data_IF_794604100223
#
_entry.id   IF_794604100223
#
_cell.length_a   1.000
_cell.length_b   1.000
_cell.length_c   1.000
_cell.angle_alpha   90.00
_cell.angle_beta   90.00
_cell.angle_gamma   90.00
#
_symmetry.space_group_name_H-M   'P 1'
#
loop_
_entity.id
_entity.type
_entity.pdbx_description
1 polymer ?
#
# COMPACT_ATOMS: atom_id res chain seq x y z
N UNK A 1 1.82 14.01 37.37
CA UNK A 1 0.84 13.55 36.26
C UNK A 1 1.91 13.62 34.59
N UNK A 2 1.73 12.36 34.68
CA UNK A 2 2.51 11.84 32.94
C UNK A 2 1.68 12.22 31.97
N UNK A 3 2.62 13.06 30.90
CA UNK A 3 2.13 13.44 29.71
C UNK A 3 1.73 12.04 28.19
N UNK A 4 0.93 11.90 27.85
CA UNK A 4 0.32 11.10 27.34
C UNK A 4 0.04 11.17 25.37
N UNK A 5 -0.05 10.67 24.35
CA UNK A 5 -0.13 11.30 22.94
C UNK A 5 -0.78 10.41 22.36
N UNK A 6 -1.84 10.37 21.94
CA UNK A 6 -2.35 9.47 20.74
C UNK A 6 -1.48 9.35 19.63
N UNK A 7 -0.75 8.37 18.87
CA UNK A 7 -0.31 8.41 17.81
C UNK A 7 -1.13 8.24 16.68
N UNK A 8 -2.58 8.14 16.70
CA UNK A 8 -3.51 8.11 15.64
C UNK A 8 -4.14 9.66 15.23
N UNK A 9 -4.71 9.99 15.99
CA UNK A 9 -4.83 11.48 16.07
C UNK A 9 -4.37 13.00 16.44
N UNK A 10 -3.22 11.78 17.45
CA UNK A 10 -2.22 12.84 17.48
C UNK A 10 -2.48 14.02 19.16
N UNK A 11 -3.47 13.58 19.70
CA UNK A 11 -4.05 14.46 20.94
C UNK A 11 -3.38 14.11 22.04
N UNK A 12 -3.22 15.32 23.00
CA UNK A 12 -2.00 15.15 24.02
C UNK A 12 -2.98 15.45 25.35
N UNK A 13 -2.82 14.40 26.15
CA UNK A 13 -3.86 14.51 27.68
C UNK A 13 -2.58 13.84 28.69
N UNK A 14 -3.08 14.50 29.83
CA UNK A 14 -2.49 14.24 31.35
C UNK A 14 -3.43 13.09 32.44
N UNK A 15 -2.71 12.29 32.42
CA UNK A 15 -3.11 11.22 33.70
C UNK A 15 -1.67 10.51 34.01
N UNK A 16 -2.06 10.34 35.39
CA UNK A 16 -1.09 9.35 36.36
C UNK A 16 -0.60 8.06 35.42
N UNK A 17 -1.44 7.40 35.00
CA UNK A 17 -0.91 6.10 34.52
C UNK A 17 -1.08 6.35 33.12
N UNK A 18 -1.12 5.62 32.13
CA UNK A 18 -1.38 5.08 31.09
C UNK A 18 -2.79 4.80 30.46
N UNK A 19 -3.37 5.76 30.20
CA UNK A 19 -5.05 5.38 29.25
C UNK A 19 -4.87 4.11 28.73
N UNK A 20 -5.99 3.36 29.18
CA UNK A 20 -6.31 1.96 28.53
C UNK A 20 -7.22 2.53 26.84
N UNK A 21 -7.62 3.63 26.22
CA UNK A 21 -8.00 4.13 25.15
C UNK A 21 -7.76 5.96 24.88
N UNK A 22 -7.72 6.14 23.79
CA UNK A 22 -7.34 7.77 23.68
C UNK A 22 -9.14 8.05 23.72
N UNK A 23 -9.33 9.42 24.50
CA UNK A 23 -10.63 9.88 24.66
C UNK A 23 -11.50 10.06 23.08
N UNK A 24 -10.61 10.58 22.17
CA UNK A 24 -10.98 11.30 20.80
C UNK A 24 -11.32 10.36 19.82
N UNK A 25 -10.24 9.19 19.75
CA UNK A 25 -10.77 8.43 18.01
C UNK A 25 -10.57 7.21 18.61
N UNK A 26 -11.02 6.95 20.03
CA UNK A 26 -10.98 5.67 20.66
C UNK A 26 -9.70 4.24 20.53
N UNK A 27 -8.63 4.74 19.81
CA UNK A 27 -7.50 3.99 20.16
C UNK A 27 -7.14 3.47 21.27
N UNK A 28 -6.99 1.92 21.01
CA UNK A 28 -6.10 1.61 22.16
C UNK A 28 -4.75 1.71 22.76
N UNK A 29 -4.96 1.15 23.80
CA UNK A 29 -3.14 2.01 25.03
C UNK A 29 -1.98 1.40 23.79
N UNK A 30 -2.10 0.78 22.71
CA UNK A 30 -1.22 0.30 22.05
C UNK A 30 -0.41 1.68 21.56
N UNK A 31 -1.49 2.76 20.86
CA UNK A 31 -1.38 3.68 20.20
C UNK A 31 -1.11 4.71 20.61
N UNK A 32 -1.41 4.63 22.44
CA UNK A 32 -0.90 5.60 23.59
C UNK A 32 0.93 5.66 24.17
N UNK A 33 1.36 6.81 23.72
CA UNK A 33 2.88 6.74 24.01
C UNK A 33 2.99 7.99 25.00
N UNK A 34 4.58 7.78 25.67
CA UNK A 34 4.79 9.03 26.56
C UNK A 34 4.79 10.04 25.48
N UNK A 35 5.21 11.30 25.96
CA UNK A 35 5.51 12.60 25.10
C UNK A 35 6.95 12.22 24.82
N UNK A 36 7.36 11.78 25.88
CA UNK A 36 8.99 12.08 25.13
C UNK A 36 9.49 10.72 24.46
N UNK A 37 8.60 9.39 24.30
CA UNK A 37 8.84 8.74 23.24
C UNK A 37 7.91 8.46 22.17
N UNK A 38 7.95 10.09 22.06
CA UNK A 38 7.35 10.26 20.38
C UNK A 38 8.71 10.00 19.18
N UNK A 39 8.17 9.25 18.35
CA UNK A 39 9.36 9.01 17.32
C UNK A 39 9.83 10.57 16.45
N UNK A 40 11.02 10.83 16.22
CA UNK A 40 10.65 11.91 15.16
C UNK A 40 11.65 11.62 14.02
N UNK A 41 11.88 10.11 14.11
CA UNK A 41 12.89 9.70 12.82
C UNK A 41 11.57 8.46 12.69
N UNK A 42 11.94 7.83 10.77
CA UNK A 42 12.00 6.76 10.40
C UNK A 42 12.75 5.45 10.94
N UNK A 43 13.77 5.39 11.79
CA UNK A 43 14.48 4.83 12.32
C UNK A 43 13.66 4.58 13.63
N UNK A 44 13.35 5.36 14.09
CA UNK A 44 12.80 5.42 15.91
C UNK A 44 11.61 4.45 15.39
N UNK A 45 10.53 4.54 14.69
CA UNK A 45 9.62 4.27 13.83
C UNK A 45 9.34 2.79 13.95
N UNK A 46 11.18 2.52 12.62
CA UNK A 46 11.10 0.65 12.07
C UNK A 46 11.78 0.22 13.93
N UNK A 47 12.39 0.73 14.82
CA UNK A 47 12.78 0.33 15.98
C UNK A 47 11.40 -0.40 16.69
N UNK A 48 10.42 0.59 17.01
CA UNK A 48 9.68 0.12 17.69
C UNK A 48 8.66 -0.64 16.87
N UNK A 49 8.10 -0.97 16.00
CA UNK A 49 7.81 -2.00 14.51
C UNK A 49 8.88 -3.22 15.17
N UNK A 50 9.53 -3.26 14.88
CA UNK A 50 11.09 -4.89 15.38
C UNK A 50 10.91 -5.25 16.63
N UNK A 51 10.55 -4.15 17.87
CA UNK A 51 10.04 -5.03 19.30
C UNK A 51 8.54 -5.29 19.13
N UNK A 52 7.72 -4.45 18.53
CA UNK A 52 6.35 -5.18 18.47
C UNK A 52 6.29 -6.56 17.10
N UNK A 53 6.89 -6.44 16.31
CA UNK A 53 6.96 -7.68 14.99
C UNK A 53 8.11 -8.58 15.52
N UNK A 54 8.50 -8.82 16.61
CA UNK A 54 9.38 -9.97 17.34
C UNK A 54 9.25 -11.39 16.72
N UNK A 55 9.93 -12.00 15.79
CA UNK A 55 9.87 -13.53 15.25
C UNK A 55 9.14 -13.72 14.09
N UNK A 56 8.39 -12.58 13.64
CA UNK A 56 7.38 -12.30 12.52
C UNK A 56 8.26 -11.64 11.45
N UNK A 57 8.66 -10.28 11.57
CA UNK A 57 9.26 -8.98 10.96
C UNK A 57 10.37 -8.74 11.68
N UNK A 58 12.13 -8.61 11.45
CA UNK A 58 13.02 -7.90 11.81
C UNK A 58 12.87 -6.28 11.48
N UNK A 59 12.23 -6.11 10.90
CA UNK A 59 12.20 -4.59 10.33
C UNK A 59 13.32 -4.01 9.20
N UNK A 60 14.21 -4.73 9.06
CA UNK A 60 15.29 -4.72 8.31
C UNK A 60 15.55 -3.41 7.49
N UNK A 61 16.89 -2.95 7.66
CA UNK A 61 17.06 -1.77 7.45
C UNK A 61 16.36 -1.83 5.61
N UNK A 62 17.07 -2.78 4.74
CA UNK A 62 16.65 -3.07 3.35
C UNK A 62 15.90 -4.18 3.09
N UNK A 63 14.73 -4.28 3.19
CA UNK A 63 13.65 -5.28 2.65
C UNK A 63 13.87 -5.61 1.29
N UNK A 64 14.79 -6.15 0.60
CA UNK A 64 15.62 -6.58 -0.58
C UNK A 64 14.72 -7.92 -0.54
N UNK A 65 13.93 -8.87 0.33
CA UNK A 65 13.56 -10.53 -0.21
C UNK A 65 14.61 -11.43 -0.26
N UNK A 66 16.06 -10.73 0.37
CA UNK A 66 17.17 -11.72 0.97
C UNK A 66 16.76 -13.26 1.39
N UNK A 67 17.39 -14.23 0.79
CA UNK A 67 16.56 -15.39 1.58
C UNK A 67 17.79 -16.09 2.91
N UNK A 68 18.67 -15.26 3.38
CA UNK A 68 19.01 -14.84 4.75
C UNK A 68 18.14 -14.32 5.65
N UNK A 69 17.06 -13.76 5.29
CA UNK A 69 15.85 -13.01 6.18
C UNK A 69 15.38 -13.84 6.70
N UNK A 70 15.00 -13.92 8.10
CA UNK A 70 13.88 -14.55 8.47
C UNK A 70 12.51 -14.72 7.96
N UNK A 71 11.66 -13.79 6.77
CA UNK A 71 10.77 -13.49 6.67
C UNK A 71 11.05 -14.19 5.17
N UNK A 72 12.04 -14.74 4.65
CA UNK A 72 11.80 -15.42 3.42
C UNK A 72 12.48 -17.11 3.80
N UNK A 73 12.32 -17.35 4.98
CA UNK A 73 12.31 -18.72 5.59
C UNK A 73 10.55 -19.10 5.35
N UNK A 74 10.08 -20.51 5.28
CA UNK A 74 9.16 -21.17 5.85
C UNK A 74 8.65 -22.13 7.05
N UNK A 75 7.75 -21.69 7.90
CA UNK A 75 7.02 -22.64 9.37
C UNK A 75 6.10 -23.59 8.26
N UNK A 76 6.42 -24.76 7.71
CA UNK A 76 6.29 -25.75 7.33
C UNK A 76 5.42 -25.86 6.47
N UNK A 77 6.24 -25.24 5.19
CA UNK A 77 5.39 -24.83 4.17
C UNK A 77 4.55 -23.55 3.73
N UNK A 78 4.67 -22.29 4.88
CA UNK A 78 3.89 -20.96 5.17
C UNK A 78 4.80 -20.16 5.33
N UNK A 79 5.25 -18.96 4.57
CA UNK A 79 5.58 -17.72 4.99
C UNK A 79 5.47 -17.30 6.42
N UNK A 80 6.84 -17.18 6.89
CA UNK A 80 7.06 -16.19 8.45
C UNK A 80 6.28 -14.55 7.99
N UNK A 81 5.50 -14.61 8.69
CA UNK A 81 4.81 -13.08 8.68
C UNK A 81 4.58 -12.39 7.25
N UNK A 82 5.23 -11.49 7.21
CA UNK A 82 5.53 -10.80 5.91
C UNK A 82 6.42 -11.03 4.61
N UNK A 83 6.21 -12.66 4.76
CA UNK A 83 7.47 -13.20 3.56
C UNK A 83 6.53 -13.17 2.33
N UNK A 84 7.15 -13.76 1.23
CA UNK A 84 6.89 -14.44 0.02
C UNK A 84 6.18 -15.89 0.11
N UNK A 85 5.48 -15.99 -1.35
CA UNK A 85 5.10 -17.35 -0.70
C UNK A 85 5.89 -18.23 -1.33
N UNK A 86 5.83 -19.42 -1.07
CA UNK A 86 6.77 -20.61 -1.57
C UNK A 86 8.23 -20.27 -0.71
N UNK A 87 8.97 -20.64 -2.47
CA UNK A 87 10.40 -20.35 -2.29
C UNK A 87 10.44 -18.48 -1.68
N UNK A 88 9.61 -17.76 -2.37
CA UNK A 88 10.05 -16.12 -1.93
C UNK A 88 10.66 -15.85 -3.45
N UNK A 89 10.58 -16.31 -4.59
CA UNK A 89 10.80 -15.85 -5.66
C UNK A 89 10.46 -14.60 -5.98
N UNK A 90 9.14 -14.62 -6.11
CA UNK A 90 8.19 -13.89 -6.60
C UNK A 90 8.77 -12.39 -5.85
N UNK A 91 8.85 -12.26 -4.28
CA UNK A 91 9.38 -10.79 -3.61
C UNK A 91 10.84 -10.73 -4.35
N UNK A 92 11.74 -11.08 -4.33
CA UNK A 92 12.75 -11.66 -4.47
C UNK A 92 13.05 -11.11 -5.70
N UNK A 93 12.28 -10.89 -7.11
CA UNK A 93 12.29 -10.72 -8.69
C UNK A 93 11.71 -9.47 -8.25
N UNK A 94 11.14 -8.91 -7.64
CA UNK A 94 10.03 -7.56 -7.19
C UNK A 94 11.44 -6.58 -6.72
N UNK A 95 12.29 -6.91 -6.15
CA UNK A 95 13.24 -5.96 -5.54
C UNK A 95 14.37 -5.83 -6.40
N UNK A 96 14.70 -7.40 -7.56
CA UNK A 96 15.68 -7.37 -8.25
C UNK A 96 15.63 -6.50 -9.63
N UNK A 97 14.31 -6.06 -10.06
CA UNK A 97 13.59 -5.95 -11.23
C UNK A 97 13.91 -4.46 -11.18
N UNK A 98 13.57 -4.01 -10.13
CA UNK A 98 13.85 -2.58 -9.65
C UNK A 98 15.41 -1.63 -9.15
N UNK A 99 16.24 -2.98 -9.00
CA UNK A 99 17.53 -2.80 -8.65
C UNK A 99 18.12 -3.23 -9.73
N UNK A 100 17.92 -3.70 -10.62
CA UNK A 100 18.41 -3.76 -12.10
C UNK A 100 18.83 -2.49 -12.57
N UNK A 101 17.40 -1.75 -12.56
CA UNK A 101 17.36 -0.06 -13.48
C UNK A 101 18.26 1.20 -12.47
N UNK A 102 19.04 1.53 -13.13
CA UNK A 102 19.63 2.83 -12.30
C UNK A 102 18.98 4.03 -13.22
N UNK A 103 19.74 4.70 -12.82
CA UNK A 103 18.99 6.22 -12.59
C UNK A 103 20.23 7.23 -13.56
N UNK A 104 20.03 7.83 -14.68
CA UNK A 104 20.48 8.85 -15.42
C UNK A 104 21.12 9.93 -14.11
N UNK A 105 21.93 10.21 -14.05
CA UNK A 105 22.32 11.79 -13.23
C UNK A 105 22.47 12.59 -14.46
N UNK A 106 21.65 13.79 -14.26
CA UNK A 106 22.10 14.75 -14.75
C UNK A 106 22.04 15.83 -13.94
N UNK A 107 23.55 16.89 -14.30
CA UNK A 107 24.21 17.88 -12.70
C UNK A 107 24.12 19.07 -13.82
N UNK A 108 23.75 19.76 -15.58
CA UNK A 108 24.49 20.45 -15.55
C UNK A 108 23.00 20.93 -16.03
N UNK A 109 22.86 22.41 -15.70
CA UNK A 109 21.29 23.12 -16.37
C UNK A 109 20.54 24.16 -15.16
N UNK A 110 19.67 24.61 -15.25
CA UNK A 110 19.29 25.56 -14.24
C UNK A 110 18.74 25.04 -12.68
N UNK A 111 18.92 26.02 -11.79
CA UNK A 111 18.56 25.29 -10.57
C UNK A 111 17.03 25.20 -10.59
N UNK A 112 17.02 24.25 -9.86
CA UNK A 112 15.32 24.22 -9.74
C UNK A 112 14.91 23.63 -8.29
N UNK A 113 13.48 23.65 -8.10
CA UNK A 113 12.41 22.99 -7.08
C UNK A 113 11.72 21.82 -7.79
N UNK A 114 11.61 20.48 -7.63
CA UNK A 114 11.06 19.21 -8.44
C UNK A 114 9.35 19.30 -7.58
N UNK A 115 8.80 19.80 -8.57
CA UNK A 115 7.28 19.70 -8.51
C UNK A 115 6.54 18.21 -8.22
N UNK A 116 6.63 17.76 -6.98
CA UNK A 116 5.90 16.34 -6.69
C UNK A 116 4.26 16.58 -6.87
N UNK A 117 3.64 17.41 -7.11
CA UNK A 117 2.24 17.39 -6.85
C UNK A 117 1.64 16.47 -8.52
N UNK A 118 0.52 15.64 -8.09
CA UNK A 118 0.00 14.92 -9.17
C UNK A 118 -1.45 15.29 -8.80
N UNK A 119 -2.68 14.75 -9.51
CA UNK A 119 -4.05 14.54 -9.39
C UNK A 119 -4.12 12.81 -9.58
N UNK A 120 -4.62 12.34 -8.99
CA UNK A 120 -5.33 10.72 -8.70
C UNK A 120 -6.43 10.45 -8.87
N UNK A 121 -7.18 10.55 -9.51
CA UNK A 121 -8.93 10.16 -9.57
C UNK A 121 -9.52 11.69 -9.13
N UNK A 122 -9.02 13.14 -9.71
CA UNK A 122 -9.42 13.85 -9.64
C UNK A 122 -9.00 14.56 -8.20
N UNK A 123 -8.37 13.45 -7.04
CA UNK A 123 -8.06 15.00 -6.05
C UNK A 123 -6.68 15.16 -6.15
N UNK A 124 -6.30 16.66 -5.54
CA UNK A 124 -5.40 16.50 -5.77
C UNK A 124 -4.08 15.95 -4.51
N UNK A 125 -3.03 15.92 -4.92
CA UNK A 125 -2.32 14.78 -4.04
C UNK A 125 -1.01 15.81 -3.84
N UNK A 126 -0.14 15.72 -2.75
CA UNK A 126 1.15 16.35 -2.68
C UNK A 126 2.21 15.49 -3.46
N UNK A 127 2.00 14.33 -3.36
CA UNK A 127 3.13 13.56 -4.26
C UNK A 127 2.41 12.08 -5.07
N UNK A 128 2.66 11.36 -5.86
CA UNK A 128 2.09 10.52 -6.08
C UNK A 128 2.59 8.73 -5.09
N UNK A 129 2.88 8.47 -4.26
CA UNK A 129 2.89 7.73 -3.85
C UNK A 129 1.68 7.59 -2.69
N UNK A 130 0.98 6.05 -2.37
CA UNK A 130 -0.20 5.82 -2.06
C UNK A 130 0.31 4.37 -1.21
N UNK A 131 -0.31 4.51 -0.30
CA UNK A 131 -0.55 3.12 0.68
C UNK A 131 -1.08 2.05 0.11
N UNK A 132 -0.57 0.92 -0.01
CA UNK A 132 -1.17 -0.24 -0.53
C UNK A 132 -2.37 -1.06 -0.10
N UNK A 133 -3.03 -1.36 -0.66
CA UNK A 133 -3.74 -2.42 -0.17
C UNK A 133 -3.35 -3.49 0.97
N UNK A 134 -3.31 -3.66 1.94
CA UNK A 134 -2.37 -4.16 2.95
C UNK A 134 -3.72 -5.04 4.48
N UNK A 135 -3.82 -6.35 4.81
CA UNK A 135 -4.28 -6.38 6.09
C UNK A 135 -3.84 -7.61 6.84
N UNK A 136 -4.59 -7.83 7.70
CA UNK A 136 -4.00 -8.71 8.70
C UNK A 136 -3.25 -8.83 9.86
N UNK A 137 -2.85 -7.37 9.73
CA UNK A 137 -1.66 -6.76 10.86
C UNK A 137 -1.95 -7.27 12.48
N UNK A 138 -3.46 -7.26 12.73
CA UNK A 138 -3.84 -7.90 14.18
C UNK A 138 -3.28 -9.61 14.46
N UNK A 139 -2.95 -10.17 13.01
CA UNK A 139 -2.35 -11.39 12.93
C UNK A 139 -0.91 -11.62 13.08
N UNK A 140 0.36 -9.85 13.42
CA UNK A 140 1.28 -10.06 13.96
C UNK A 140 1.51 -9.87 14.84
N UNK A 141 1.81 -11.11 16.12
CA UNK A 141 1.89 -10.48 17.73
C UNK A 141 0.82 -9.78 18.13
N UNK A 142 -0.50 -9.64 17.81
CA UNK A 142 -1.70 -8.80 18.20
C UNK A 142 -0.96 -7.24 18.28
N UNK A 143 0.18 -6.79 17.29
CA UNK A 143 0.83 -5.42 17.31
C UNK A 143 0.03 -3.96 17.72
N UNK A 144 -1.00 -5.00 17.09
CA UNK A 144 -2.08 -3.96 16.07
C UNK A 144 -3.06 -4.13 16.14
N UNK A 145 -4.68 -3.52 16.65
CA UNK A 145 -5.88 -3.70 16.15
C UNK A 145 -6.34 -3.65 14.23
N UNK A 146 -6.89 -4.60 13.64
CA UNK A 146 -7.30 -4.52 12.70
C UNK A 146 -8.08 -3.02 12.26
N UNK A 147 -8.83 -2.69 13.18
CA UNK A 147 -9.43 -1.35 12.46
C UNK A 147 -8.70 -0.32 12.94
N UNK A 148 -7.74 -0.34 14.20
CA UNK A 148 -6.86 0.76 13.98
C UNK A 148 -5.45 0.86 13.17
N UNK A 149 -4.85 -0.64 12.65
CA UNK A 149 -3.97 -0.22 11.44
C UNK A 149 -4.82 -0.19 10.31
N UNK A 150 -6.12 0.00 9.89
CA UNK A 150 -6.23 0.18 8.66
C UNK A 150 -7.07 1.76 8.43
N UNK A 151 -7.17 2.46 10.11
CA UNK A 151 -7.30 4.01 10.75
C UNK A 151 -5.87 4.80 10.75
N UNK A 152 -4.55 4.18 11.07
CA UNK A 152 -3.66 4.54 11.24
C UNK A 152 -3.39 4.78 9.49
N UNK A 153 -3.50 3.62 8.72
CA UNK A 153 -3.06 4.03 7.32
C UNK A 153 -3.46 5.17 6.59
N UNK A 154 -5.10 5.04 6.62
CA UNK A 154 -5.60 6.09 6.31
C UNK A 154 -5.18 7.68 6.41
N UNK A 155 -5.54 7.36 7.75
CA UNK A 155 -5.59 8.77 8.67
C UNK A 155 -3.86 9.61 8.34
N UNK A 156 -2.67 8.73 8.63
CA UNK A 156 -1.18 8.91 8.35
C UNK A 156 -0.86 9.04 6.58
N UNK A 157 -1.74 8.64 5.87
CA UNK A 157 -1.44 8.96 4.47
C UNK A 157 -2.37 10.41 4.20
N UNK A 158 -3.56 10.60 5.04
CA UNK A 158 -4.24 11.90 4.44
C UNK A 158 -3.39 12.80 5.16
N UNK A 159 -2.60 12.58 6.15
CA UNK A 159 -1.63 14.08 6.98
C UNK A 159 -0.33 13.89 6.46
N UNK A 160 0.27 13.22 5.88
CA UNK A 160 1.18 13.40 4.56
C UNK A 160 0.86 13.98 3.28
N UNK A 161 -0.12 13.71 2.78
CA UNK A 161 -1.01 14.74 1.83
C UNK A 161 -1.15 13.85 0.81
N UNK A 162 -1.34 12.12 0.89
CA UNK A 162 -1.62 11.41 -0.08
C UNK A 162 -3.27 10.69 0.95
N UNK A 163 -3.72 9.68 -0.32
CA UNK A 163 -4.39 8.43 -0.05
C UNK A 163 -3.86 7.24 0.49
N UNK A 164 -4.93 6.04 1.03
CA UNK A 164 -4.33 5.11 1.56
C UNK A 164 -5.05 4.01 0.80
N UNK A 165 -4.77 3.07 0.54
CA UNK A 165 -5.67 1.83 0.31
C UNK A 165 -5.81 1.12 1.39
N UNK A 166 -7.09 0.10 1.18
CA UNK A 166 -7.02 -0.73 2.26
C UNK A 166 -7.83 -2.37 1.93
N UNK A 167 -7.20 -3.15 1.94
CA UNK A 167 -7.78 -4.59 1.88
C UNK A 167 -8.41 -5.11 3.08
N UNK A 168 -9.10 -6.16 2.61
CA UNK A 168 -10.10 -6.90 3.43
C UNK A 168 -9.07 -8.16 3.66
N UNK A 169 -9.41 -9.47 4.51
CA UNK A 169 -8.81 -11.00 4.73
C UNK A 169 -9.95 -11.70 5.48
N UNK A 170 -9.77 -12.92 5.62
CA UNK A 170 -10.83 -13.81 6.10
C UNK A 170 -11.56 -13.65 7.20
N UNK A 171 -11.06 -12.97 8.00
CA UNK A 171 -12.23 -12.35 9.48
C UNK A 171 -12.77 -11.39 8.88
N UNK A 172 -12.73 -10.79 8.14
CA UNK A 172 -13.61 -9.70 7.28
C UNK A 172 -14.76 -10.07 6.94
N UNK A 173 -16.40 -9.69 7.71
CA UNK A 173 -17.03 -10.16 7.32
C UNK A 173 -18.03 -8.50 6.48
N UNK A 174 -19.30 -9.42 6.02
CA UNK A 174 -20.17 -8.16 5.52
C UNK A 174 -20.86 -6.97 6.67
N UNK A 175 -20.93 -7.82 8.36
CA UNK A 175 -21.68 -7.41 9.34
C UNK A 175 -20.57 -6.35 10.27
N UNK A 176 -18.88 -7.25 10.37
CA UNK A 176 -17.66 -6.46 10.57
C UNK A 176 -16.27 -6.37 9.87
N UNK A 177 -16.05 -5.41 9.13
CA UNK A 177 -15.63 -5.13 7.80
C UNK A 177 -14.30 -3.69 8.67
N UNK A 178 -13.11 -4.26 9.30
CA UNK A 178 -12.37 -3.10 9.86
C UNK A 178 -12.22 -2.17 8.77
N UNK A 179 -11.96 -2.82 7.65
CA UNK A 179 -11.37 -1.37 6.07
C UNK A 179 -12.53 -0.38 5.97
N UNK A 180 -14.03 -0.90 6.12
CA UNK A 180 -15.35 -0.18 6.11
C UNK A 180 -15.40 1.01 7.33
N UNK A 181 -14.83 0.23 8.76
CA UNK A 181 -14.98 0.91 9.90
C UNK A 181 -13.89 2.05 9.77
N UNK A 182 -12.85 2.29 9.51
CA UNK A 182 -11.65 3.16 9.20
C UNK A 182 -12.01 4.42 7.87
N UNK A 183 -12.97 3.22 7.15
CA UNK A 183 -13.48 4.77 5.82
C UNK A 183 -14.31 5.55 6.48
N UNK A 184 -15.24 4.74 6.95
CA UNK A 184 -16.17 5.63 7.80
C UNK A 184 -15.92 6.84 8.96
N UNK A 185 -14.66 6.44 9.64
CA UNK A 185 -13.63 6.94 10.92
C UNK A 185 -12.95 8.46 9.86
N UNK A 186 -12.68 8.04 8.86
CA UNK A 186 -12.03 8.77 8.26
C UNK A 186 -12.56 9.71 7.27
N UNK A 187 -14.12 9.73 7.01
CA UNK A 187 -14.86 10.87 6.09
C UNK A 187 -15.05 9.99 4.84
N UNK A 188 -14.49 9.06 4.35
CA UNK A 188 -14.59 8.44 3.25
C UNK A 188 -13.18 8.26 2.73
N UNK A 189 -12.22 8.79 2.90
CA UNK A 189 -11.02 9.23 2.66
C UNK A 189 -10.01 8.39 2.37
N UNK A 190 -10.32 7.63 1.73
CA UNK A 190 -10.00 6.35 1.38
C UNK A 190 -10.37 5.47 0.52
N UNK A 191 -9.75 4.25 0.19
CA UNK A 191 -9.61 3.86 -1.03
C UNK A 191 -9.87 2.02 -0.54
N UNK A 192 -11.33 1.32 -0.62
CA UNK A 192 -11.13 -0.23 -0.54
C UNK A 192 -10.75 -1.16 -1.04
N UNK A 193 -9.90 -2.17 -1.35
CA UNK A 193 -9.61 -2.97 -2.34
C UNK A 193 -9.90 -4.46 -2.21
N UNK A 194 -11.24 -4.87 -2.25
CA UNK A 194 -11.95 -6.10 -1.81
C UNK A 194 -11.15 -7.32 -2.42
N UNK A 195 -11.10 -8.51 -1.72
CA UNK A 195 -10.64 -9.75 -2.48
C UNK A 195 -11.89 -9.86 -3.28
N UNK A 196 -11.51 -10.86 -3.92
CA UNK A 196 -12.25 -10.98 -5.43
C UNK A 196 -13.38 -12.16 -5.03
N UNK A 197 -14.35 -11.94 -4.14
CA UNK A 197 -15.22 -12.51 -3.08
C UNK A 197 -16.60 -13.26 -4.31
N UNK A 198 -17.28 -13.40 -4.00
CA UNK A 198 -18.59 -14.04 -4.48
C UNK A 198 -19.53 -12.51 -4.96
N UNK A 199 -20.54 -12.34 -5.75
CA UNK A 199 -20.72 -11.15 -6.73
C UNK A 199 -21.76 -10.37 -5.52
N UNK A 200 -22.30 -11.08 -5.51
CA UNK A 200 -23.07 -10.70 -4.01
C UNK A 200 -22.67 -10.08 -3.20
N UNK A 201 -21.20 -10.52 -2.33
CA UNK A 201 -20.93 -9.95 -1.38
C UNK A 201 -20.25 -8.83 -1.72
N UNK A 202 -19.03 -8.40 -2.94
CA UNK A 202 -18.79 -7.45 -3.64
C UNK A 202 -19.25 -6.53 -3.52
N UNK A 203 -20.81 -6.36 -4.19
CA UNK A 203 -21.76 -5.74 -4.15
C UNK A 203 -22.15 -5.13 -2.88
N UNK A 204 -23.01 -5.84 -1.96
CA UNK A 204 -22.92 -5.48 -0.55
C UNK A 204 -21.54 -4.47 0.21
N UNK A 205 -20.70 -4.74 -0.42
CA UNK A 205 -19.15 -4.17 0.32
C UNK A 205 -19.09 -2.64 -0.35
N UNK A 206 -19.64 -2.67 -2.27
CA UNK A 206 -19.16 -1.71 -2.57
C UNK A 206 -19.97 -0.59 -2.64
N UNK A 207 -21.46 -1.17 -2.13
CA UNK A 207 -22.60 -0.08 -1.64
C UNK A 207 -22.40 0.17 -0.70
N UNK A 208 -21.54 -0.36 0.33
CA UNK A 208 -20.97 0.77 1.70
C UNK A 208 -20.26 1.24 1.61
N UNK A 209 -18.76 1.32 0.33
CA UNK A 209 -18.12 2.33 0.85
C UNK A 209 -18.39 3.18 -0.24
N UNK A 210 -19.49 3.19 -1.19
CA UNK A 210 -20.33 4.46 -1.97
C UNK A 210 -21.34 5.18 -0.80
N UNK A 211 -21.75 4.90 -0.01
CA UNK A 211 -22.68 5.17 0.75
C UNK A 211 -21.71 5.81 2.29
N UNK A 212 -20.19 5.72 2.61
CA UNK A 212 -19.43 6.34 3.04
C UNK A 212 -18.91 6.97 2.35
N UNK A 213 -18.86 7.73 1.19
CA UNK A 213 -18.45 8.37 0.05
C UNK A 213 -16.88 8.64 0.00
N UNK A 214 -16.38 6.86 -0.41
CA UNK A 214 -15.34 6.91 -0.57
C UNK A 214 -15.28 7.29 -2.10
N UNK A 215 -13.62 7.42 -2.43
CA UNK A 215 -12.79 8.51 -3.90
C UNK A 215 -13.09 7.40 -4.63
N UNK A 216 -12.87 6.17 -4.69
CA UNK A 216 -12.64 4.64 -5.55
C UNK A 216 -13.17 3.64 -4.72
N UNK A 217 -13.34 2.31 -6.02
CA UNK A 217 -13.36 1.01 -5.20
C UNK A 217 -12.38 0.13 -6.08
N UNK A 218 -11.92 -0.66 -5.66
CA UNK A 218 -11.34 -1.91 -6.36
C UNK A 218 -11.87 -3.40 -5.97
N UNK A 219 -11.35 -4.27 -7.05
CA UNK A 219 -10.94 -5.89 -6.45
C UNK A 219 -9.71 -6.30 -6.35
N UNK A 220 -8.99 -6.68 -5.22
CA UNK A 220 -7.60 -7.33 -5.53
C UNK A 220 -7.80 -8.55 -6.42
N UNK A 221 -7.56 -8.82 -7.24
CA UNK A 221 -8.35 -10.05 -8.61
C UNK A 221 -7.03 -10.98 -8.29
N UNK A 222 -5.60 -10.85 -8.03
CA UNK A 222 -5.19 -11.82 -7.96
C UNK A 222 -4.73 -12.83 -6.56
N UNK A 223 -5.60 -11.96 -5.88
CA UNK A 223 -6.44 -12.53 -4.24
C UNK A 223 -7.16 -14.13 -4.89
N UNK A 224 -7.37 -14.14 -6.20
CA UNK A 224 -8.47 -15.57 -6.22
C UNK A 224 -7.55 -16.94 -5.64
N UNK A 225 -6.56 -16.78 -5.48
CA UNK A 225 -5.79 -17.84 -5.19
C UNK A 225 -5.35 -17.72 -3.74
N UNK A 226 -5.82 -17.42 -2.98
CA UNK A 226 -5.71 -17.10 -1.46
C UNK A 226 -6.73 -18.88 -0.58
N UNK A 227 -5.95 -19.68 -0.59
CA UNK A 227 -6.29 -20.80 0.14
C UNK A 227 -6.46 -20.68 1.66
N UNK A 228 -5.94 -19.48 2.61
CA UNK A 228 -6.22 -19.20 3.71
C UNK A 228 -7.68 -18.58 4.02
N UNK A 229 -8.32 -17.97 2.83
CA UNK A 229 -9.60 -17.40 3.02
C UNK A 229 -10.20 -19.00 2.71
N UNK A 230 -10.05 -19.44 1.67
CA UNK A 230 -11.00 -20.36 1.31
C UNK A 230 -11.72 -21.50 2.53
N UNK A 231 -9.94 -21.89 3.69
CA UNK A 231 -9.91 -22.89 4.53
C UNK A 231 -10.87 -21.87 5.13
N UNK A 232 -10.98 -20.46 5.44
CA UNK A 232 -11.64 -19.77 6.50
C UNK A 232 -13.19 -19.48 6.25
N UNK A 233 -14.15 -19.98 5.31
CA UNK A 233 -15.22 -20.14 4.79
C UNK A 233 -15.59 -18.85 4.11
N UNK A 234 -14.28 -18.10 3.70
CA UNK A 234 -14.37 -17.16 2.87
C UNK A 234 -13.88 -17.26 1.25
N UNK A 235 -14.56 -17.84 0.43
CA UNK A 235 -14.15 -18.66 -0.94
C UNK A 235 -13.83 -16.76 -1.56
N UNK A 236 -12.52 -17.26 -2.44
CA UNK A 236 -12.24 -16.18 -3.73
C UNK A 236 -12.06 -16.96 -5.11
N UNK A 237 -12.62 -15.79 -5.90
CA UNK A 237 -12.81 -16.75 -6.92
C UNK A 237 -12.13 -15.72 -8.19
N UNK A 238 -11.88 -16.56 -9.23
CA UNK A 238 -11.03 -15.96 -10.49
C UNK A 238 -12.25 -14.79 -10.94
N UNK A 239 -11.77 -13.80 -11.31
CA UNK A 239 -13.19 -12.75 -11.68
C UNK A 239 -12.91 -13.13 -13.68
N UNK A 240 -14.45 -13.34 -14.40
CA UNK A 240 -14.94 -13.14 -15.73
C UNK A 240 -14.69 -11.67 -15.93
N UNK A 241 -14.05 -11.02 -17.24
CA UNK A 241 -14.66 -9.87 -17.81
C UNK A 241 -15.98 -9.49 -17.31
N UNK A 242 -16.80 -10.15 -17.86
CA UNK A 242 -18.56 -9.85 -17.61
C UNK A 242 -18.50 -9.67 -15.87
N UNK A 243 -17.79 -10.31 -15.00
CA UNK A 243 -18.16 -10.62 -13.82
C UNK A 243 -17.46 -8.67 -13.06
N UNK A 244 -16.50 -8.25 -13.87
CA UNK A 244 -15.66 -6.96 -13.75
C UNK A 244 -16.76 -6.42 -14.68
N UNK A 245 -17.31 -6.21 -15.40
CA UNK A 245 -18.12 -5.41 -15.65
C UNK A 245 -19.17 -5.28 -15.41
N UNK A 246 -20.13 -5.87 -15.09
CA UNK A 246 -21.14 -6.37 -13.82
C UNK A 246 -20.66 -5.06 -12.84
N UNK A 247 -19.80 -4.88 -11.53
CA UNK A 247 -19.24 -4.51 -10.99
C UNK A 247 -18.86 -2.87 -10.92
N UNK A 248 -18.32 -2.44 -12.03
CA UNK A 248 -17.91 -1.76 -12.84
C UNK A 248 -19.68 -0.72 -13.06
N UNK A 249 -20.14 -1.27 -13.85
CA UNK A 249 -22.05 -0.90 -13.89
C UNK A 249 -22.51 -0.57 -12.39
N UNK A 250 -22.46 -1.58 -12.14
CA UNK A 250 -23.00 -1.53 -10.51
C UNK A 250 -22.91 -0.31 -9.55
N UNK A 251 -21.70 0.52 -9.72
CA UNK A 251 -21.11 1.39 -8.98
C UNK A 251 -20.81 2.59 -9.68
N UNK A 252 -21.26 3.81 -9.19
CA UNK A 252 -20.70 5.46 -9.71
C UNK A 252 -19.60 5.61 -9.66
N UNK A 253 -18.68 4.83 -8.69
CA UNK A 253 -17.48 5.19 -7.78
C UNK A 253 -16.20 4.27 -9.26
N UNK A 254 -15.19 5.26 -9.40
CA UNK A 254 -13.59 4.99 -10.42
C UNK A 254 -13.72 3.57 -9.73
N UNK A 255 -13.35 2.15 -10.61
CA UNK A 255 -13.41 1.24 -10.16
C UNK A 255 -11.53 0.66 -10.61
N UNK A 256 -11.04 0.11 -9.77
CA UNK A 256 -9.87 -0.45 -9.84
C UNK A 256 -9.45 -1.82 -9.94
N UNK A 257 -8.68 -2.15 -10.85
CA UNK A 257 -8.29 -3.97 -10.80
C UNK A 257 -7.14 -3.50 -10.74
N UNK A 258 -6.79 -4.31 -9.34
CA UNK A 258 -5.58 -4.59 -9.15
C UNK A 258 -5.19 -6.19 -9.27
N UNK A 259 -3.89 -6.33 -8.94
CA UNK A 259 -3.26 -7.85 -9.43
C UNK A 259 -2.85 -8.03 -10.92
N UNK A 260 -2.56 -7.45 -11.92
CA UNK A 260 -2.72 -7.17 -13.46
C UNK A 260 -1.14 -7.18 -13.58
N UNK A 261 -0.77 -8.61 -13.86
CA UNK A 261 0.41 -8.81 -14.43
C UNK A 261 0.93 -9.11 -15.90
N UNK A 262 -0.05 -9.18 -17.07
CA UNK A 262 -0.59 -9.07 -18.10
C UNK A 262 -1.07 -8.05 -19.30
N UNK A 263 -0.40 -7.75 -19.67
CA UNK A 263 -0.71 -6.34 -21.01
C UNK A 263 -2.30 -6.76 -21.58
N UNK A 264 -2.58 -7.91 -22.06
CA UNK A 264 -3.88 -9.05 -22.19
C UNK A 264 -4.69 -8.46 -21.30
N UNK A 265 -4.37 -8.88 -19.98
CA UNK A 265 -5.41 -8.95 -19.25
C UNK A 265 -5.81 -7.53 -18.60
N UNK A 266 -4.87 -6.54 -18.79
CA UNK A 266 -5.19 -5.39 -18.72
C UNK A 266 -6.17 -4.68 -19.78
N UNK A 267 -6.04 -4.49 -20.78
CA UNK A 267 -6.69 -4.51 -21.72
C UNK A 267 -8.03 -4.98 -21.49
N UNK A 268 -8.40 -5.80 -21.64
CA UNK A 268 -9.46 -6.54 -21.05
C UNK A 268 -10.43 -6.12 -20.11
N UNK A 269 -9.92 -5.44 -18.92
CA UNK A 269 -9.90 -4.73 -17.84
C UNK A 269 -10.55 -3.48 -18.21
N UNK A 270 -9.72 -2.68 -18.85
CA UNK A 270 -9.84 -1.50 -19.49
C UNK A 270 -10.96 -1.41 -20.61
N UNK A 271 -11.47 -2.24 -21.22
CA UNK A 271 -12.53 -2.97 -22.31
C UNK A 271 -13.58 -3.09 -21.11
N UNK A 272 -13.68 -3.44 -20.13
CA UNK A 272 -14.60 -3.56 -18.97
C UNK A 272 -15.12 -2.43 -18.16
N UNK A 273 -14.60 -0.58 -18.62
CA UNK A 273 -14.88 0.31 -18.02
C UNK A 273 -14.05 0.42 -16.54
N UNK A 274 -12.30 -0.99 -16.58
CA UNK A 274 -11.97 -0.50 -14.98
C UNK A 274 -11.46 1.06 -15.46
N UNK A 275 -11.34 1.74 -14.06
CA UNK A 275 -10.38 3.35 -14.23
C UNK A 275 -8.81 3.15 -13.88
N UNK A 276 -8.40 2.12 -13.32
CA UNK A 276 -7.11 2.36 -12.51
C UNK A 276 -6.85 0.88 -12.56
N UNK A 277 -6.02 0.17 -14.16
CA UNK A 277 -4.62 -0.96 -13.31
C UNK A 277 -4.14 -0.80 -12.61
N UNK A 278 -4.07 -1.87 -11.51
CA UNK A 278 -3.02 -1.83 -10.26
C UNK A 278 -2.09 -3.02 -10.49
N UNK A 279 -0.87 -2.41 -11.29
CA UNK A 279 0.15 -3.53 -11.48
C UNK A 279 0.76 -3.83 -10.25
N UNK A 280 0.30 -5.60 -9.99
CA UNK A 280 0.76 -5.90 -8.74
C UNK A 280 0.96 -8.04 -8.91
N UNK A 281 1.90 -8.16 -8.27
CA UNK A 281 2.15 -9.47 -7.87
C UNK A 281 1.67 -9.79 -6.62
N UNK A 282 0.86 -8.94 -5.82
CA UNK A 282 0.49 -9.04 -4.12
C UNK A 282 1.77 -8.70 -3.32
N UNK A 283 2.49 -8.59 -3.74
CA UNK A 283 4.39 -8.35 -3.31
C UNK A 283 4.85 -9.93 -2.94
N UNK A 284 4.31 -10.67 -3.99
CA UNK A 284 4.81 -12.09 -4.08
C UNK A 284 4.39 -12.84 -3.18
N UNK A 285 2.98 -12.49 -2.49
CA UNK A 285 2.38 -13.75 -1.28
C UNK A 285 1.51 -14.48 -2.07
N UNK A 286 0.77 -14.54 -3.63
CA UNK A 286 -0.18 -15.42 -3.64
C UNK A 286 0.69 -16.45 -5.14
N UNK A 287 1.23 -16.01 -5.82
CA UNK A 287 1.84 -17.01 -6.70
C UNK A 287 3.28 -16.96 -6.58
N UNK A 288 4.06 -17.74 -6.27
CA UNK A 288 5.70 -17.28 -6.11
C UNK A 288 6.10 -17.88 -7.96
N UNK A 289 7.56 -17.38 -8.21
CA UNK A 289 8.17 -17.56 -9.47
C UNK A 289 7.77 -16.56 -10.45
N UNK A 290 6.78 -15.38 -9.98
CA UNK A 290 6.57 -14.46 -11.16
C UNK A 290 7.81 -13.58 -11.18
N UNK A 291 7.86 -12.70 -12.62
CA UNK A 291 8.63 -11.93 -12.60
C UNK A 291 8.58 -10.78 -11.71
N UNK A 292 9.49 -9.45 -11.79
CA UNK A 292 9.25 -8.34 -10.43
C UNK A 292 8.11 -7.72 -11.37
N UNK A 293 7.19 -6.77 -10.79
CA UNK A 293 6.28 -5.80 -11.37
C UNK A 293 6.95 -4.45 -12.07
N UNK A 294 8.27 -4.23 -11.71
CA UNK A 294 8.85 -3.18 -12.46
C UNK A 294 9.49 -4.17 -14.29
N UNK A 295 9.25 -5.38 -14.09
CA UNK A 295 9.81 -5.99 -15.44
C UNK A 295 8.32 -6.14 -16.06
N UNK A 296 7.49 -5.94 -15.66
CA UNK A 296 5.75 -6.04 -16.41
C UNK A 296 5.23 -4.37 -17.13
N UNK A 297 5.72 -3.69 -16.08
CA UNK A 297 4.69 -2.42 -16.40
C UNK A 297 5.56 -1.74 -17.21
N UNK A 298 6.55 -1.34 -18.24
CA UNK A 298 6.61 -0.86 -19.27
C UNK A 298 5.84 -1.80 -20.12
N UNK A 299 5.21 -2.85 -20.60
CA UNK A 299 4.67 -3.83 -21.28
C UNK A 299 3.23 -3.66 -21.01
N UNK A 300 2.79 -3.29 -19.94
CA UNK A 300 1.31 -3.04 -19.98
C UNK A 300 0.85 -1.37 -20.11
N UNK A 301 1.90 -0.69 -19.80
CA UNK A 301 1.80 0.72 -20.54
C UNK A 301 1.98 0.97 -21.75
N UNK A 302 2.65 0.18 -22.17
CA UNK A 302 2.76 0.28 -24.09
C UNK A 302 1.34 -0.31 -24.38
N UNK A 303 0.86 -1.24 -23.72
CA UNK A 303 -0.62 -1.95 -24.26
C UNK A 303 -1.88 -0.95 -24.48
N UNK A 304 -2.00 -0.25 -22.93
CA UNK A 304 -2.79 0.76 -22.84
C UNK A 304 -2.53 1.91 -23.22
N UNK A 305 -1.69 2.40 -23.79
CA UNK A 305 -1.34 3.77 -23.82
C UNK A 305 -1.14 4.81 -22.73
N UNK A 306 -1.09 6.16 -22.94
CA UNK A 306 -1.34 7.09 -21.72
C UNK A 306 -2.99 7.50 -20.98
N UNK A 307 -3.85 7.19 -21.74
CA UNK A 307 -5.34 7.10 -21.34
C UNK A 307 -5.67 6.55 -20.15
N UNK A 308 -4.99 5.75 -19.73
CA UNK A 308 -5.57 4.60 -18.53
C UNK A 308 -4.69 5.33 -17.50
N UNK A 309 -5.35 5.31 -16.55
CA UNK A 309 -4.24 5.46 -15.26
C UNK A 309 -3.67 3.71 -14.39
N UNK A 310 -2.56 4.29 -14.56
CA UNK A 310 -1.75 2.78 -13.68
C UNK A 310 -1.22 3.27 -12.66
N UNK A 311 -1.22 2.24 -11.49
CA UNK A 311 -0.65 1.91 -10.34
C UNK A 311 0.07 0.99 -10.40
N UNK A 312 1.67 0.95 -9.80
CA UNK A 312 1.94 0.04 -9.54
C UNK A 312 2.91 -0.53 -8.42
N UNK A 313 2.83 -1.79 -7.50
CA UNK A 313 3.85 -1.89 -6.35
C UNK A 313 4.70 -2.64 -6.57
N UNK A 314 5.49 -3.30 -5.54
CA UNK A 314 6.84 -4.71 -5.91
C UNK A 314 7.68 -4.07 -5.82
N UNK A 315 8.74 -4.41 -4.23
CA UNK A 315 9.92 -4.08 -3.91
C UNK A 315 10.28 -2.51 -4.18
N UNK A 316 9.43 -1.99 -4.17
CA UNK A 316 9.56 -0.05 -4.09
C UNK A 316 9.56 0.48 -2.37
N UNK A 317 11.31 1.26 -2.53
CA UNK A 317 11.41 1.07 -0.83
C UNK A 317 12.16 2.35 -0.51
N UNK A 318 12.67 3.17 -1.35
CA UNK A 318 12.90 4.62 -1.43
C UNK A 318 12.24 5.30 -2.55
N UNK A 319 12.27 6.56 -2.60
CA UNK A 319 11.71 7.94 -3.56
C UNK A 319 12.67 7.50 -4.44
N UNK A 320 13.77 6.99 -5.17
CA UNK A 320 14.48 6.45 -5.91
C UNK A 320 13.56 5.75 -6.70
N UNK A 321 13.24 4.52 -6.09
CA UNK A 321 12.63 3.48 -6.44
C UNK A 321 10.98 3.79 -7.26
N UNK A 322 10.52 4.67 -6.43
CA UNK A 322 9.38 5.84 -6.93
C UNK A 322 9.46 6.33 -8.00
N UNK A 323 10.58 6.76 -8.71
CA UNK A 323 11.11 7.47 -9.86
C UNK A 323 11.05 6.73 -10.74
N UNK A 324 11.70 5.71 -10.55
CA UNK A 324 12.30 4.47 -11.45
C UNK A 324 10.72 3.74 -12.25
N UNK A 325 9.66 3.84 -11.23
CA UNK A 325 8.46 3.09 -11.49
C UNK A 325 7.52 4.33 -12.09
N UNK A 326 7.23 5.43 -11.63
CA UNK A 326 7.06 6.47 -12.81
C UNK A 326 7.77 6.54 -14.11
N UNK A 327 8.92 6.59 -14.23
CA UNK A 327 9.87 6.62 -15.28
C UNK A 327 9.42 5.41 -16.47
N UNK A 328 9.01 4.37 -15.51
CA UNK A 328 8.41 3.08 -16.31
C UNK A 328 7.23 2.73 -16.86
N UNK A 329 6.18 3.93 -16.59
CA UNK A 329 4.83 3.79 -16.74
C UNK A 329 3.67 3.78 -15.45
N UNK A 330 4.07 3.60 -14.60
CA UNK A 330 3.52 4.21 -13.62
C UNK A 330 3.02 5.81 -13.47
N UNK A 331 1.22 5.75 -12.98
CA UNK A 331 0.94 7.45 -12.22
C UNK A 331 0.97 7.35 -11.17
N UNK A 332 0.91 6.39 -10.31
CA UNK A 332 0.96 6.45 -9.09
C UNK A 332 1.74 5.21 -8.52
N UNK A 333 2.35 5.54 -7.27
CA UNK A 333 2.98 3.84 -6.63
C UNK A 333 2.94 3.32 -5.24
N UNK A 334 2.73 2.11 -5.40
CA UNK A 334 2.18 1.81 -3.95
C UNK A 334 2.83 1.36 -3.02
N UNK A 335 2.65 1.40 -1.82
CA UNK A 335 4.25 0.83 -0.25
C UNK A 335 2.75 0.21 0.40
N UNK A 336 3.73 -1.43 0.61
CA UNK A 336 2.75 -2.13 1.60
C UNK A 336 4.01 -2.42 2.46
N UNK A 337 4.75 -3.32 2.20
CA UNK A 337 5.49 -4.09 3.79
C UNK A 337 5.87 -2.84 4.60
N UNK A 338 6.39 -1.60 4.47
CA UNK A 338 6.95 -0.88 5.15
C UNK A 338 5.92 0.35 5.50
N UNK A 339 4.44 0.02 4.98
CA UNK A 339 3.38 0.72 5.58
C UNK A 339 3.23 0.15 6.90
N UNK A 340 2.73 -0.96 6.58
CA UNK A 340 3.01 -2.17 7.48
C UNK A 340 3.59 -1.81 8.99
N UNK A 341 4.87 -1.81 8.57
CA UNK A 341 6.19 -1.82 9.59
C UNK A 341 5.57 -0.17 10.30
N UNK A 342 5.46 0.74 9.54
CA UNK A 342 5.13 2.30 10.00
C UNK A 342 4.07 2.20 10.45
N UNK A 343 2.64 1.53 10.40
CA UNK A 343 1.91 1.55 11.33
C UNK A 343 1.60 0.63 12.47
N UNK A 344 1.95 -0.43 12.33
CA UNK A 344 2.61 -0.92 13.61
C UNK A 344 3.76 -0.60 14.93
N UNK A 345 4.52 0.51 14.14
CA UNK A 345 5.72 1.31 14.56
C UNK A 345 4.66 2.04 15.57
N UNK A 346 4.15 3.31 14.89
CA UNK A 346 3.57 4.29 15.79
C UNK A 346 2.03 4.94 15.12
N UNK A 347 1.58 4.53 14.50
CA UNK A 347 0.26 4.28 14.28
C UNK A 347 0.31 5.29 12.74
N UNK A 348 -0.73 6.22 13.38
CA UNK A 348 -0.70 7.54 11.74
C UNK A 348 0.58 8.18 12.08
N UNK A 349 0.82 8.49 12.62
CA UNK A 349 2.01 9.21 13.00
C UNK A 349 3.40 8.57 12.02
N UNK A 350 3.43 6.95 12.30
CA UNK A 350 4.69 6.20 11.71
C UNK A 350 4.29 6.43 10.16
N UNK A 351 2.91 6.38 10.03
CA UNK A 351 3.04 5.86 8.32
C UNK A 351 3.31 7.63 7.76
N UNK A 352 2.79 8.37 8.29
CA UNK A 352 2.90 9.79 7.65
C UNK A 352 4.83 10.43 7.71
N UNK A 353 5.18 9.81 8.93
CA UNK A 353 6.63 9.88 8.74
C UNK A 353 7.85 9.22 7.32
N UNK A 354 6.85 7.83 7.18
CA UNK A 354 7.30 6.99 6.12
C UNK A 354 7.16 7.95 5.00
N UNK A 355 5.81 8.26 4.73
CA UNK A 355 5.50 8.77 3.17
C UNK A 355 6.23 10.17 2.92
N UNK A 356 6.35 10.79 3.83
CA UNK A 356 7.22 12.14 4.08
C UNK A 356 8.68 11.96 3.64
N UNK A 357 9.01 11.01 4.24
CA UNK A 357 10.10 10.49 4.02
C UNK A 357 10.68 9.84 2.58
N UNK A 358 9.60 9.25 1.75
CA UNK A 358 9.81 8.93 0.58
C UNK A 358 9.66 9.70 -0.35
N UNK A 359 8.98 10.70 -0.02
CA UNK A 359 8.56 12.11 -0.61
C UNK A 359 9.97 12.73 -0.54
N UNK A 360 10.64 12.99 -0.03
CA UNK A 360 12.06 13.88 0.54
C UNK A 360 12.80 13.20 -0.78
N UNK A 361 13.45 11.90 -0.23
CA UNK A 361 13.97 11.37 -1.04
C UNK A 361 13.28 10.91 -2.31
N UNK A 362 12.27 11.31 -2.97
CA UNK A 362 11.66 11.68 -4.32
C UNK A 362 12.06 13.05 -5.17
N UNK A 363 12.19 13.68 -4.64
CA UNK A 363 12.12 15.09 -4.36
C UNK A 363 13.71 15.35 -4.52
N UNK A 364 14.82 14.84 -4.36
CA UNK A 364 16.44 14.15 -4.23
C UNK A 364 16.68 13.50 -5.79
N UNK A 365 15.79 12.22 -5.73
CA UNK A 365 16.09 12.06 -6.76
C UNK A 365 15.69 12.49 -8.15
N UNK A 366 14.72 13.29 -8.64
CA UNK A 366 13.89 14.08 -9.51
C UNK A 366 15.22 14.98 -9.58
N UNK A 367 15.47 15.80 -8.60
CA UNK A 367 16.57 17.00 -8.82
C UNK A 367 18.04 16.52 -9.57
N UNK A 368 18.34 15.35 -8.77
CA UNK A 368 19.66 14.54 -9.55
C UNK A 368 19.49 14.17 -11.27
N UNK A 369 18.30 14.00 -11.53
CA UNK A 369 18.01 13.46 -12.80
C UNK A 369 17.45 14.59 -13.74
N UNK A 370 17.43 15.55 -13.11
CA UNK A 370 16.73 17.00 -14.14
C UNK A 370 15.16 16.89 -14.66
N UNK A 371 14.53 15.66 -13.54
CA UNK A 371 13.06 16.09 -13.69
C UNK A 371 12.45 16.88 -13.16
N UNK A 372 11.73 17.85 -13.57
CA UNK A 372 11.61 19.22 -13.10
C UNK A 372 10.10 18.65 -12.32
N UNK A 373 8.97 18.07 -12.85
CA UNK A 373 7.79 17.67 -12.03
C UNK A 373 7.45 16.23 -13.10
N UNK A 374 6.92 15.92 -11.80
CA UNK A 374 6.97 14.23 -12.16
C UNK A 374 5.96 13.23 -13.33
N UNK A 375 5.59 14.42 -14.16
CA UNK A 375 4.78 13.45 -15.16
C UNK A 375 5.49 14.21 -16.23
N UNK A 376 7.39 14.08 -16.39
CA UNK A 376 8.73 14.14 -17.25
C UNK A 376 9.16 13.11 -17.11
N UNK A 377 8.97 12.30 -15.81
CA UNK A 377 9.60 10.98 -15.57
C UNK A 377 9.22 10.09 -16.87
N UNK A 378 10.23 9.64 -17.55
CA UNK A 378 10.41 9.04 -18.65
C UNK A 378 11.93 8.06 -18.54
N UNK A 379 11.79 7.05 -19.50
CA UNK A 379 12.75 6.25 -20.23
C UNK A 379 14.21 7.10 -19.80
N UNK A 380 14.47 8.36 -20.72
CA UNK A 380 15.60 8.83 -20.60
C UNK A 380 16.32 9.30 -18.96
N UNK A 381 15.93 8.90 -18.16
CA UNK A 381 16.17 9.25 -16.83
C UNK A 381 16.86 7.73 -16.42
N UNK A 382 16.25 6.81 -17.19
CA UNK A 382 16.77 5.31 -16.88
C UNK A 382 18.48 4.81 -17.05
N UNK A 383 19.13 3.79 -17.12
CA UNK A 383 19.42 3.43 -17.50
C UNK A 383 19.60 1.77 -17.42
N UNK A 384 19.69 0.61 -18.37
CA UNK A 384 19.39 -0.43 -18.49
C UNK A 384 20.02 -1.34 -18.41
#
# INVERSE_FOLDING_TARGET
>A
MNQWYCSVCHEKFRSENKPVACEVCHADDRMIMNIEEIPESLEQVRDLARKKLKGICAAYPTCDGSFDKICQREAYGKPIGLGGVGQGLSFRANTQALADIKLNMSVLGEHFEPDTSCSFLGMDLKFPILASSTAGAQKYNDALDETMFCTSVLKGSQDAGTIGLRGDTWFYTSEDNPSLKAMKACNGYGIPIFKPRAQDVLKKFIEKAQSLGCKAVGVDLDGCGSTIMASHGQPVFKKSVKDIEELVNFTSLPFIAKGIMLPEEAQKCVDAGVSVIAVSNHGGRVLDSTPGVATMLPLIREKLGDGITITADGGVRTGYDVLKMLALGADAVLLGRDIIRAAVGAGALGVQLHLEHIKKTLKKAMFMTGTTNIKRANSRILFK
#
